data_IF_076869072179
#
_entry.id   IF_076869072179
#
_cell.length_a   1.000
_cell.length_b   1.000
_cell.length_c   1.000
_cell.angle_alpha   90.00
_cell.angle_beta   90.00
_cell.angle_gamma   90.00
#
_symmetry.space_group_name_H-M   'P 1'
#
loop_
_entity.id
_entity.type
_entity.pdbx_description
1 polymer ?
#
# COMPACT_ATOMS: atom_id res chain seq x y z
N UNK A 1 -12.68 -30.78 -2.39
CA UNK A 1 -12.80 -29.98 -1.25
C UNK A 1 -14.35 -29.66 -0.68
N UNK A 2 -14.16 -30.21 0.15
CA UNK A 2 -15.92 -30.32 1.02
C UNK A 2 -16.15 -29.27 2.26
N UNK A 3 -17.39 -28.20 2.03
CA UNK A 3 -17.63 -27.66 3.14
C UNK A 3 -18.79 -28.00 3.84
N UNK A 4 -18.69 -28.02 4.78
CA UNK A 4 -19.45 -28.37 5.85
C UNK A 4 -20.58 -27.05 6.74
N UNK A 5 -21.87 -27.80 6.67
CA UNK A 5 -22.60 -26.40 7.11
C UNK A 5 -23.55 -26.78 8.90
N UNK A 6 -22.70 -28.30 9.44
CA UNK A 6 -22.87 -29.00 10.64
C UNK A 6 -22.31 -27.85 11.53
N UNK A 7 -22.82 -27.84 12.88
CA UNK A 7 -22.55 -27.41 13.85
C UNK A 7 -21.36 -28.49 14.95
N UNK A 8 -21.48 -29.57 14.10
CA UNK A 8 -20.78 -30.63 15.25
C UNK A 8 -19.08 -30.34 15.46
N UNK A 9 -18.80 -29.23 14.42
CA UNK A 9 -16.94 -29.56 14.23
C UNK A 9 -17.20 -27.66 14.50
N UNK A 10 -18.23 -26.95 14.61
CA UNK A 10 -17.90 -25.48 14.61
C UNK A 10 -17.32 -25.21 16.46
N UNK A 11 -15.74 -24.20 15.56
CA UNK A 11 -14.50 -23.77 16.23
C UNK A 11 -13.59 -25.37 16.44
N UNK A 12 -13.48 -26.18 15.33
CA UNK A 12 -12.71 -27.01 15.65
C UNK A 12 -11.92 -26.52 14.48
N UNK A 13 -10.64 -26.86 14.86
CA UNK A 13 -9.25 -26.61 13.68
C UNK A 13 -7.99 -27.39 13.68
N UNK A 14 -6.97 -27.65 13.01
CA UNK A 14 -6.25 -28.55 13.02
C UNK A 14 -6.16 -29.89 12.16
N UNK A 15 -5.89 -30.87 12.71
CA UNK A 15 -5.27 -32.03 12.08
C UNK A 15 -5.83 -33.11 12.68
N UNK A 16 -6.85 -33.69 11.53
CA UNK A 16 -7.37 -34.95 11.77
C UNK A 16 -7.34 -36.53 11.26
N UNK A 17 -6.21 -37.01 11.46
CA UNK A 17 -5.85 -38.35 11.08
C UNK A 17 -5.58 -37.89 9.06
N UNK A 18 -6.26 -38.17 8.09
CA UNK A 18 -5.90 -37.72 7.18
C UNK A 18 -6.51 -36.88 6.76
N UNK A 19 -7.37 -35.77 7.33
CA UNK A 19 -7.74 -35.00 7.21
C UNK A 19 -7.11 -33.73 7.80
N UNK A 20 -7.64 -32.23 7.50
CA UNK A 20 -7.22 -30.94 7.55
C UNK A 20 -8.47 -30.16 8.08
N UNK A 21 -8.92 -30.04 8.92
CA UNK A 21 -10.15 -29.06 8.98
C UNK A 21 -9.38 -27.70 9.43
N UNK A 22 -9.94 -26.32 8.76
CA UNK A 22 -9.81 -25.20 8.89
C UNK A 22 -10.83 -24.58 8.50
N UNK A 23 -11.03 -23.04 8.63
CA UNK A 23 -11.99 -22.11 8.51
C UNK A 23 -11.27 -21.06 8.17
N UNK A 24 -12.10 -20.61 7.23
CA UNK A 24 -12.04 -19.43 6.37
C UNK A 24 -13.21 -18.67 6.32
N UNK A 25 -13.13 -17.71 7.03
CA UNK A 25 -14.48 -16.60 7.79
C UNK A 25 -14.67 -17.45 8.34
N UNK A 26 -16.40 -17.17 8.38
CA UNK A 26 -17.12 -17.84 9.03
C UNK A 26 -17.68 -19.55 9.00
N UNK A 27 -17.01 -20.31 7.13
CA UNK A 27 -17.56 -21.43 7.18
C UNK A 27 -15.91 -22.16 7.40
N UNK A 28 -16.39 -23.73 7.66
CA UNK A 28 -15.48 -24.58 7.81
C UNK A 28 -15.64 -25.89 7.12
N UNK A 29 -13.78 -25.58 6.75
CA UNK A 29 -13.75 -26.62 5.64
C UNK A 29 -12.77 -27.73 5.94
N UNK A 30 -13.10 -28.38 4.92
CA UNK A 30 -12.31 -29.99 5.24
C UNK A 30 -11.35 -30.32 4.14
N UNK A 31 -10.50 -30.38 4.34
CA UNK A 31 -9.83 -31.26 2.92
C UNK A 31 -8.54 -32.16 3.57
N UNK A 32 -8.48 -33.23 2.48
CA UNK A 32 -7.76 -34.57 2.65
C UNK A 32 -6.19 -34.52 2.31
N UNK A 33 -5.28 -34.14 3.63
CA UNK A 33 -3.91 -34.19 2.83
C UNK A 33 -3.36 -34.45 2.13
N UNK A 34 -2.18 -34.13 1.56
CA UNK A 34 -1.65 -35.05 0.58
C UNK A 34 -0.53 -36.06 0.65
N UNK A 35 -0.71 -36.75 -0.26
CA UNK A 35 0.41 -37.66 0.29
C UNK A 35 2.13 -37.70 -0.01
N UNK A 36 1.96 -37.03 -0.94
CA UNK A 36 3.43 -36.50 -1.33
C UNK A 36 3.18 -34.83 -1.73
N UNK A 37 4.27 -34.04 -0.69
CA UNK A 37 4.31 -32.71 -1.21
C UNK A 37 5.44 -32.49 -1.65
N UNK A 38 5.17 -32.08 -3.04
CA UNK A 38 6.21 -31.75 -3.89
C UNK A 38 6.30 -30.25 -4.06
N UNK A 39 7.61 -29.86 -3.93
CA UNK A 39 7.69 -27.87 -3.64
C UNK A 39 8.16 -27.74 -5.23
N UNK A 40 7.39 -28.06 -6.41
CA UNK A 40 8.22 -27.62 -7.75
C UNK A 40 8.75 -26.33 -7.62
N UNK A 41 9.56 -26.19 -8.44
CA UNK A 41 10.31 -24.85 -8.83
C UNK A 41 10.62 -24.85 -10.02
N UNK A 42 9.34 -24.92 -10.89
CA UNK A 42 9.61 -24.70 -12.44
C UNK A 42 9.77 -22.90 -12.45
N UNK A 43 10.45 -22.38 -13.18
CA UNK A 43 10.55 -20.96 -13.67
C UNK A 43 9.17 -19.96 -13.09
N UNK A 44 8.43 -20.54 -13.88
CA UNK A 44 6.89 -19.62 -13.36
C UNK A 44 6.30 -19.52 -11.48
N UNK A 45 7.11 -20.63 -11.39
CA UNK A 45 6.77 -20.85 -9.99
C UNK A 45 7.46 -19.67 -9.41
N UNK A 46 9.19 -19.67 -9.84
CA UNK A 46 10.20 -18.74 -8.90
C UNK A 46 10.03 -17.37 -9.28
N UNK A 47 9.62 -17.00 -10.25
CA UNK A 47 8.92 -16.15 -10.52
C UNK A 47 7.69 -15.19 -9.75
N UNK A 48 6.90 -16.04 -9.43
CA UNK A 48 5.88 -15.78 -8.21
C UNK A 48 6.02 -15.53 -7.29
N UNK A 49 7.42 -16.36 -6.71
CA UNK A 49 7.42 -16.48 -5.18
C UNK A 49 8.92 -15.20 -5.19
N UNK A 50 9.54 -14.98 -6.35
CA UNK A 50 10.39 -13.36 -6.31
C UNK A 50 9.90 -12.73 -5.75
N UNK A 51 8.04 -12.20 -5.90
CA UNK A 51 7.48 -10.88 -5.51
C UNK A 51 7.17 -10.64 -4.30
N UNK A 52 7.16 -11.63 -3.29
CA UNK A 52 6.30 -11.73 -2.28
C UNK A 52 7.62 -11.03 -1.04
N UNK A 53 8.75 -11.78 -1.17
CA UNK A 53 9.66 -10.76 -0.30
C UNK A 53 9.90 -9.40 -0.02
N UNK A 54 9.78 -8.62 -1.67
CA UNK A 54 9.93 -7.47 -1.67
C UNK A 54 8.43 -6.98 -1.06
N UNK A 55 7.59 -7.32 -1.24
CA UNK A 55 6.32 -6.65 -0.91
C UNK A 55 6.35 -6.49 0.92
N UNK A 56 6.49 -7.76 1.16
CA UNK A 56 6.67 -8.24 2.46
C UNK A 56 7.45 -7.28 3.50
N UNK A 57 8.62 -7.28 2.73
CA UNK A 57 9.71 -6.01 3.37
C UNK A 57 8.92 -4.46 3.20
N UNK A 58 8.60 -4.35 2.60
CA UNK A 58 8.46 -2.82 2.36
C UNK A 58 7.34 -3.00 3.16
N UNK A 59 6.17 -3.48 3.52
CA UNK A 59 5.26 -3.36 4.37
C UNK A 59 5.85 -3.25 5.98
N UNK A 60 7.14 -4.64 6.01
CA UNK A 60 7.12 -4.36 7.52
C UNK A 60 7.95 -3.20 7.68
N UNK A 61 8.81 -2.49 6.72
CA UNK A 61 9.08 -0.83 7.20
C UNK A 61 7.99 0.01 7.44
N UNK A 62 7.38 -0.34 7.37
CA UNK A 62 6.07 0.82 7.75
C UNK A 62 6.18 0.88 9.33
N UNK A 63 6.18 -0.64 9.94
CA UNK A 63 5.80 -0.78 11.50
C UNK A 63 6.35 0.55 12.30
N UNK A 64 5.22 1.01 13.27
CA UNK A 64 5.60 2.20 13.65
C UNK A 64 5.08 3.92 13.19
N UNK A 65 4.91 3.70 11.89
CA UNK A 65 4.79 5.10 11.01
C UNK A 65 3.49 5.27 10.87
N UNK A 66 2.74 6.42 10.40
CA UNK A 66 1.60 6.67 10.25
C UNK A 66 1.20 6.09 8.73
N UNK A 67 2.08 5.46 8.06
CA UNK A 67 1.69 5.06 6.35
C UNK A 67 1.20 3.53 6.66
N UNK A 68 1.51 3.06 8.28
CA UNK A 68 0.89 1.57 8.32
C UNK A 68 -0.44 1.68 8.68
N UNK A 69 -1.09 2.56 9.35
CA UNK A 69 -2.14 3.18 9.70
C UNK A 69 -3.29 3.90 8.53
N UNK A 70 -2.59 4.52 7.56
CA UNK A 70 -3.24 4.45 6.05
C UNK A 70 -3.81 3.45 5.74
N UNK A 71 -2.22 2.61 5.66
CA UNK A 71 -3.06 1.17 5.19
C UNK A 71 -3.79 0.44 5.97
N UNK A 72 -3.75 0.47 7.14
CA UNK A 72 -4.79 -0.04 8.35
C UNK A 72 -6.52 0.23 8.05
N UNK A 73 -6.53 1.62 7.72
CA UNK A 73 -7.88 2.26 7.02
C UNK A 73 -8.13 2.18 5.26
N UNK A 74 -6.95 1.91 4.62
CA UNK A 74 -7.45 1.63 3.31
C UNK A 74 -7.86 0.10 2.97
N UNK A 75 -7.64 -0.95 4.17
CA UNK A 75 -8.20 -2.42 4.33
C UNK A 75 -9.38 -2.21 4.96
N UNK A 76 -9.77 -1.23 5.88
CA UNK A 76 -11.01 -1.44 6.17
C UNK A 76 -12.22 -0.73 5.05
N UNK A 77 -11.61 0.05 4.48
CA UNK A 77 -12.59 0.39 3.12
C UNK A 77 -12.77 -0.32 2.21
N UNK A 78 -11.52 -1.14 1.87
CA UNK A 78 -11.36 -2.29 0.96
C UNK A 78 -12.20 -3.52 1.24
N UNK A 79 -12.65 -3.59 2.58
CA UNK A 79 -13.13 -4.73 3.53
C UNK A 79 -12.21 -6.07 3.65
N UNK A 80 -10.54 -5.50 3.68
CA UNK A 80 -9.64 -6.40 3.70
C UNK A 80 -9.34 -6.75 5.34
N UNK A 81 -9.16 -8.08 5.65
CA UNK A 81 -8.59 -8.21 6.94
C UNK A 81 -7.53 -7.72 8.02
N UNK A 82 -6.59 -6.83 6.96
CA UNK A 82 -5.31 -5.88 7.72
C UNK A 82 -5.01 -5.51 6.33
N UNK A 83 -4.31 -4.15 7.33
CA UNK A 83 -3.55 -3.53 6.19
C UNK A 83 -2.61 -4.42 5.55
N UNK A 84 -1.92 -5.02 5.89
CA UNK A 84 -1.07 -6.20 5.22
C UNK A 84 -1.71 -6.78 4.30
N UNK A 85 -3.09 -7.58 4.25
CA UNK A 85 -3.96 -8.11 3.29
C UNK A 85 -3.97 -7.18 2.20
N UNK A 86 -4.18 -6.26 2.40
CA UNK A 86 -4.71 -4.67 2.02
C UNK A 86 -3.41 -4.16 0.39
N UNK A 87 -2.47 -4.20 1.11
CA UNK A 87 -1.35 -3.78 0.77
C UNK A 87 -0.51 -4.89 -0.01
N UNK A 88 -0.68 -5.95 0.50
CA UNK A 88 -0.14 -7.30 -0.53
C UNK A 88 -1.08 -7.61 -1.70
N UNK A 89 -2.23 -7.32 -1.60
CA UNK A 89 -3.13 -7.26 -2.58
C UNK A 89 -3.09 -6.50 -3.72
N UNK A 90 -2.94 -5.21 -3.31
CA UNK A 90 -2.98 -4.22 -4.33
C UNK A 90 -0.91 -4.42 -5.09
N UNK A 91 -0.02 -4.28 -4.10
CA UNK A 91 1.09 -4.29 -4.37
C UNK A 91 1.94 -5.28 -5.19
N UNK A 92 1.67 -6.69 -4.88
CA UNK A 92 2.72 -7.65 -4.68
C UNK A 92 3.04 -7.92 -6.31
N UNK A 93 2.08 -7.55 -6.91
CA UNK A 93 2.27 -7.89 -8.43
C UNK A 93 3.29 -7.02 -9.19
N UNK A 94 3.89 -5.82 -8.21
CA UNK A 94 4.32 -4.60 -8.84
C UNK A 94 6.22 -5.18 -8.11
N UNK A 95 6.18 -6.11 -7.44
CA UNK A 95 7.60 -6.50 -6.96
C UNK A 95 8.30 -7.76 -8.30
N UNK A 96 9.16 -8.20 -8.46
CA UNK A 96 9.76 -9.33 -8.78
C UNK A 96 11.46 -9.64 -8.07
N UNK A 97 12.09 -10.75 -9.44
CA UNK A 97 13.10 -10.65 -9.45
C UNK A 97 14.49 -9.78 -9.32
N UNK A 98 15.00 -9.60 -8.77
CA UNK A 98 16.36 -9.04 -8.63
C UNK A 98 16.15 -7.13 -8.11
N UNK A 99 15.29 -6.92 -7.21
CA UNK A 99 15.07 -6.25 -6.36
C UNK A 99 13.94 -5.20 -7.78
N UNK A 100 13.42 -5.89 -8.51
CA UNK A 100 12.35 -4.93 -9.49
C UNK A 100 11.11 -4.67 -8.20
N UNK A 101 10.75 -3.15 -8.51
CA UNK A 101 9.75 -2.32 -8.40
C UNK A 101 9.18 -2.01 -9.39
N UNK A 102 7.99 -2.01 -9.62
CA UNK A 102 7.05 -0.94 -10.85
C UNK A 102 6.44 0.02 -9.49
N UNK A 103 7.49 1.10 -9.24
CA UNK A 103 6.87 2.18 -8.73
C UNK A 103 6.30 3.16 -8.94
N UNK A 104 5.77 3.33 -10.13
CA UNK A 104 5.06 3.63 -10.68
C UNK A 104 3.39 3.37 -10.48
N UNK A 105 3.21 2.37 -9.99
CA UNK A 105 1.47 1.67 -9.52
C UNK A 105 1.84 1.48 -8.07
N UNK A 106 2.65 1.87 -7.32
CA UNK A 106 2.84 1.62 -6.09
C UNK A 106 1.65 2.13 -5.02
N UNK A 107 1.09 1.19 -4.34
CA UNK A 107 -0.49 2.36 -3.33
C UNK A 107 0.23 2.59 -1.97
N UNK A 108 -0.10 3.08 -0.97
CA UNK A 108 -0.02 3.26 0.20
C UNK A 108 -1.20 3.69 0.47
N UNK A 109 -1.81 4.51 0.06
CA UNK A 109 -3.64 4.98 0.44
C UNK A 109 -4.61 4.81 -0.46
N UNK A 110 -5.86 4.39 -0.09
CA UNK A 110 -6.78 4.25 -0.57
C UNK A 110 -7.95 4.91 0.67
N UNK A 111 -9.44 5.12 -0.31
CA UNK A 111 -10.58 6.11 0.34
C UNK A 111 -11.38 6.69 -0.18
N UNK A 112 -12.77 7.00 0.31
CA UNK A 112 -13.56 7.78 -0.21
C UNK A 112 -13.15 9.32 -0.74
N UNK A 113 -11.94 9.67 -0.16
CA UNK A 113 -11.94 10.79 -0.74
C UNK A 113 -11.44 11.40 -1.87
N UNK A 114 -11.82 11.90 -2.83
CA UNK A 114 -11.30 12.62 -4.06
C UNK A 114 -10.02 13.55 -4.29
N UNK A 115 -9.26 12.49 -4.99
CA UNK A 115 -8.00 13.60 -5.47
C UNK A 115 -8.48 15.46 -5.76
N UNK A 116 -7.78 15.78 -5.58
CA UNK A 116 -8.01 17.20 -6.16
C UNK A 116 -7.50 17.01 -7.82
N UNK A 117 -8.27 17.82 -8.61
CA UNK A 117 -7.94 18.03 -10.18
C UNK A 117 -7.16 18.45 -10.52
N UNK A 118 -6.51 18.12 -11.67
CA UNK A 118 -5.12 18.93 -12.33
C UNK A 118 -4.16 18.49 -12.00
N UNK A 119 -3.97 17.51 -11.07
CA UNK A 119 -2.00 17.56 -10.15
C UNK A 119 -1.09 17.34 -10.87
N UNK A 120 -0.64 17.99 -11.04
CA UNK A 120 0.70 18.37 -11.46
C UNK A 120 1.55 18.87 -10.86
N UNK A 121 2.89 18.11 -11.23
CA UNK A 121 4.36 18.16 -10.71
C UNK A 121 5.26 18.79 -11.76
N UNK A 122 5.96 19.83 -11.10
CA UNK A 122 7.09 20.65 -11.89
C UNK A 122 8.86 20.52 -10.57
N UNK A 123 9.21 19.59 -11.07
CA UNK A 123 10.78 19.96 -10.59
C UNK A 123 11.54 21.14 -10.81
N UNK A 124 11.82 22.14 -9.85
CA UNK A 124 12.27 23.17 -9.57
C UNK A 124 13.81 23.39 -9.41
N UNK A 125 14.15 22.19 -8.20
CA UNK A 125 15.47 21.91 -7.86
C UNK A 125 15.86 20.36 -8.01
N UNK A 126 17.05 19.89 -7.60
CA UNK A 126 17.99 18.79 -7.19
C UNK A 126 16.67 18.37 -6.08
N UNK A 127 16.78 18.46 -5.26
CA UNK A 127 15.79 18.71 -4.15
C UNK A 127 14.85 18.93 -3.60
N UNK A 128 13.71 19.42 -4.92
CA UNK A 128 12.32 19.84 -4.58
C UNK A 128 11.64 19.76 -6.01
N UNK A 129 10.49 19.39 -5.45
CA UNK A 129 9.38 19.57 -6.24
C UNK A 129 7.98 20.29 -5.93
N UNK A 130 7.21 21.11 -6.71
CA UNK A 130 6.26 22.01 -6.81
C UNK A 130 4.85 21.32 -7.48
N UNK A 131 3.61 20.94 -6.84
CA UNK A 131 2.85 20.56 -7.09
C UNK A 131 1.56 21.73 -7.16
N UNK A 132 1.26 21.38 -8.21
CA UNK A 132 -0.65 22.35 -8.23
C UNK A 132 -1.19 21.65 -8.74
N UNK A 133 -2.42 21.57 -8.03
CA UNK A 133 -3.98 21.39 -8.49
C UNK A 133 -4.91 22.45 -8.08
N UNK A 134 -6.30 22.01 -9.09
CA UNK A 134 -7.73 22.83 -8.64
C UNK A 134 -7.93 22.19 -7.33
N UNK A 135 -8.13 23.17 -6.37
CA UNK A 135 -9.31 23.06 -5.30
C UNK A 135 -10.47 22.22 -6.14
N UNK A 136 -11.18 21.14 -5.25
CA UNK A 136 -12.67 20.44 -5.35
C UNK A 136 -13.32 20.29 -4.42
N UNK A 137 -13.01 21.08 -3.36
CA UNK A 137 -13.65 21.09 -1.86
C UNK A 137 -15.25 21.22 -2.30
N UNK A 138 -15.45 21.62 -3.16
CA UNK A 138 -17.53 21.97 -3.64
C UNK A 138 -17.87 20.21 -3.58
N UNK A 139 -16.91 18.99 -4.09
CA UNK A 139 -17.03 18.11 -3.85
C UNK A 139 -17.51 17.10 -2.87
N UNK A 140 -18.38 16.38 -2.52
CA UNK A 140 -19.33 15.62 -1.43
C UNK A 140 -18.47 14.99 -0.62
N UNK A 141 -17.03 14.58 -1.23
CA UNK A 141 -15.71 13.83 -0.64
C UNK A 141 -14.85 14.49 0.15
N UNK A 142 -14.79 15.62 -0.37
CA UNK A 142 -13.22 16.36 -0.04
C UNK A 142 -13.28 17.88 0.87
N UNK A 143 -12.72 18.09 1.42
CA UNK A 143 -12.36 19.36 2.60
C UNK A 143 -11.31 19.93 2.08
N UNK A 144 -11.78 21.35 2.65
CA UNK A 144 -10.67 22.55 2.14
C UNK A 144 -9.63 22.08 3.00
N UNK A 145 -9.64 21.49 3.97
CA UNK A 145 -9.01 21.56 5.34
C UNK A 145 -8.42 19.78 4.88
N UNK A 146 -8.60 19.23 3.87
CA UNK A 146 -7.68 17.62 3.57
C UNK A 146 -6.69 18.50 3.80
N UNK A 147 -5.36 17.49 4.27
CA UNK A 147 -3.83 17.71 4.36
C UNK A 147 -3.61 17.31 3.09
N UNK A 148 -2.44 17.56 2.52
CA UNK A 148 -1.44 16.99 1.71
C UNK A 148 -0.35 16.24 2.61
N UNK A 149 -0.44 14.83 2.10
CA UNK A 149 0.70 13.49 2.73
C UNK A 149 1.65 13.23 1.38
N UNK A 150 2.44 13.06 1.90
CA UNK A 150 3.75 12.85 0.91
C UNK A 150 4.47 11.55 1.44
N UNK A 151 4.19 10.68 0.73
CA UNK A 151 5.11 9.21 1.01
C UNK A 151 6.28 9.22 0.07
N UNK A 152 7.57 9.18 0.46
CA UNK A 152 8.62 8.93 -0.83
C UNK A 152 9.44 7.90 -0.36
N UNK A 153 10.05 7.28 -1.56
CA UNK A 153 11.11 5.89 -2.00
C UNK A 153 12.05 6.56 -2.16
N UNK A 154 13.14 6.11 -1.86
CA UNK A 154 14.63 6.64 -2.40
C UNK A 154 15.38 5.50 -2.34
N UNK A 155 15.85 5.36 -3.98
CA UNK A 155 16.50 4.67 -4.68
C UNK A 155 17.51 4.06 -4.04
N UNK A 156 18.06 4.81 -3.32
CA UNK A 156 19.13 4.08 -2.21
C UNK A 156 18.58 3.01 -1.05
N UNK A 157 17.02 3.38 -0.57
CA UNK A 157 16.57 2.60 0.31
C UNK A 157 15.25 2.67 -0.35
N UNK A 158 15.38 1.38 -1.13
CA UNK A 158 14.13 1.08 -1.95
C UNK A 158 12.96 0.17 -1.77
N UNK A 159 12.87 -0.33 -0.05
CA UNK A 159 12.21 -0.91 0.95
C UNK A 159 11.79 0.10 2.17
N UNK A 160 11.99 1.35 1.99
CA UNK A 160 11.60 1.77 2.80
C UNK A 160 11.04 3.14 2.57
N UNK A 161 9.94 3.17 2.36
CA UNK A 161 9.45 4.33 2.17
C UNK A 161 8.71 5.16 3.49
N UNK A 162 8.79 6.29 3.68
CA UNK A 162 8.82 7.11 4.19
C UNK A 162 7.53 8.44 4.56
N UNK A 163 7.04 8.66 5.32
CA UNK A 163 6.40 10.12 5.08
C UNK A 163 6.69 11.36 5.60
N UNK A 164 6.93 11.81 4.72
CA UNK A 164 7.88 13.30 4.85
C UNK A 164 6.69 13.93 5.79
N UNK A 165 7.67 15.10 6.62
CA UNK A 165 7.12 15.54 8.13
C UNK A 165 6.11 16.41 6.84
N UNK A 166 5.31 16.71 8.29
CA UNK A 166 3.70 17.84 7.43
C UNK A 166 3.98 18.66 6.83
N UNK A 167 3.76 18.97 5.90
CA UNK A 167 3.93 20.13 4.24
C UNK A 167 2.79 20.69 5.10
N UNK A 168 2.10 20.50 6.39
CA UNK A 168 1.31 21.66 6.65
C UNK A 168 0.33 22.62 5.42
N UNK A 169 0.13 21.71 4.42
CA UNK A 169 -0.16 22.21 2.76
C UNK A 169 -1.83 21.70 2.81
N UNK A 170 -2.63 22.73 2.51
CA UNK A 170 -4.17 22.27 2.90
C UNK A 170 -4.65 21.91 0.76
N UNK A 171 -5.78 21.22 0.81
CA UNK A 171 -6.25 21.47 -0.27
C UNK A 171 -6.80 22.49 -0.81
N UNK A 172 -7.33 23.33 -0.20
CA UNK A 172 -7.86 24.85 -0.65
C UNK A 172 -6.16 25.66 -0.95
N UNK A 173 -5.45 25.48 -0.95
CA UNK A 173 -4.24 26.19 -1.39
C UNK A 173 -3.87 26.52 -2.65
N UNK A 174 -4.00 24.83 -3.52
CA UNK A 174 -3.87 24.63 -4.47
C UNK A 174 -2.11 24.55 -4.86
N UNK A 175 -1.14 24.85 -4.20
CA UNK A 175 -0.21 24.39 -4.59
C UNK A 175 0.57 24.07 -3.24
N UNK A 176 1.94 22.82 -3.33
CA UNK A 176 2.75 22.85 -2.43
C UNK A 176 3.83 22.77 -2.88
N UNK A 177 5.21 23.17 -1.93
CA UNK A 177 6.47 22.83 -1.92
C UNK A 177 6.78 22.06 -1.26
N UNK A 178 6.86 20.77 -1.81
CA UNK A 178 7.73 19.58 -1.67
C UNK A 178 9.13 19.49 -1.19
N UNK A 179 9.56 19.59 -0.49
CA UNK A 179 11.47 19.53 0.11
C UNK A 179 11.76 18.39 0.05
N UNK A 180 12.96 17.31 -0.25
CA UNK A 180 12.86 16.53 -0.17
C UNK A 180 14.33 16.41 0.71
N UNK A 181 14.50 15.82 1.74
CA UNK A 181 16.01 15.28 2.49
C UNK A 181 17.05 15.48 1.92
N UNK A 182 18.29 15.84 2.36
CA UNK A 182 19.69 15.73 1.67
C UNK A 182 20.03 13.83 2.24
N UNK A 183 20.57 13.43 1.10
CA UNK A 183 21.38 12.26 1.45
C UNK A 183 21.73 11.93 0.07
N UNK A 184 22.35 10.31 0.13
CA UNK A 184 23.15 9.65 -0.96
C UNK A 184 22.42 9.14 -2.50
N UNK A 185 20.70 9.65 -2.48
CA UNK A 185 20.07 8.98 -3.03
C UNK A 185 19.85 10.13 -4.34
N UNK A 186 19.78 9.78 -5.56
CA UNK A 186 19.54 9.66 -7.04
C UNK A 186 18.09 10.32 -7.39
N UNK A 187 17.43 9.49 -7.61
CA UNK A 187 15.96 9.28 -7.36
C UNK A 187 15.11 9.11 -6.12
N UNK A 188 13.83 10.01 -6.42
CA UNK A 188 13.27 9.89 -5.38
C UNK A 188 11.30 9.59 -6.03
N UNK A 189 11.04 8.54 -5.18
CA UNK A 189 9.16 8.63 -5.80
C UNK A 189 8.48 8.97 -4.79
N UNK A 190 7.77 9.70 -5.35
CA UNK A 190 6.76 10.39 -4.58
C UNK A 190 5.43 9.78 -4.69
N UNK A 191 4.50 9.71 -3.82
CA UNK A 191 3.54 9.17 -3.58
C UNK A 191 2.30 10.18 -3.08
N UNK A 192 1.85 11.45 -3.61
CA UNK A 192 0.73 12.37 -2.81
C UNK A 192 -0.42 11.72 -2.55
N UNK A 193 -0.76 12.05 -1.97
CA UNK A 193 -2.82 11.84 -1.42
C UNK A 193 -3.02 12.82 -0.32
N UNK A 194 -4.28 13.03 -0.14
CA UNK A 194 -5.16 13.81 0.40
C UNK A 194 -5.46 13.08 1.63
N UNK A 195 -5.40 13.50 2.89
CA UNK A 195 -6.03 13.48 4.46
C UNK A 195 -6.56 13.91 5.29
N UNK A 196 -7.95 13.42 5.56
CA UNK A 196 -8.94 13.94 6.32
C UNK A 196 -8.45 14.68 7.45
N UNK A 197 -8.41 15.91 7.96
CA UNK A 197 -8.11 16.52 9.36
C UNK A 197 -7.13 15.07 10.36
N UNK A 198 -8.54 14.66 10.75
CA UNK A 198 -9.13 13.48 11.38
C UNK A 198 -8.23 12.08 11.40
N UNK A 199 -7.65 11.84 9.99
CA UNK A 199 -6.43 11.22 9.55
C UNK A 199 -7.49 9.82 9.52
N UNK A 200 -8.76 9.88 9.65
CA UNK A 200 -10.51 8.81 9.59
C UNK A 200 -9.91 8.52 7.91
N UNK A 201 -9.83 9.08 6.91
CA UNK A 201 -10.34 9.14 5.59
C UNK A 201 -9.19 9.83 4.64
N UNK A 202 -8.75 8.83 3.20
CA UNK A 202 -8.00 9.21 2.15
C UNK A 202 -8.48 9.37 0.93
N UNK A 203 -7.68 9.72 0.11
CA UNK A 203 -7.66 10.23 -1.38
C UNK A 203 -6.86 8.47 -1.57
N UNK A 204 -7.02 8.11 -2.74
CA UNK A 204 -5.79 7.12 -2.96
C UNK A 204 -4.60 8.27 -3.99
N UNK A 205 -3.41 7.44 -3.77
CA UNK A 205 -2.21 8.32 -4.14
C UNK A 205 -2.11 8.56 -5.51
N UNK A 206 -1.16 10.02 -6.05
CA UNK A 206 -0.44 9.98 -7.05
C UNK A 206 1.08 9.45 -6.99
N UNK A 207 1.27 8.98 -8.50
CA UNK A 207 2.82 8.71 -8.01
C UNK A 207 3.32 10.35 -9.08
N UNK A 208 4.73 11.00 -8.87
CA UNK A 208 5.52 11.37 -9.00
C UNK A 208 7.23 10.94 -8.96
N UNK A 209 8.13 10.61 -10.09
CA UNK A 209 9.34 11.06 -9.63
C UNK A 209 10.25 12.49 -9.90
N UNK A 210 11.19 12.38 -8.85
CA UNK A 210 12.23 13.41 -8.92
C UNK A 210 14.06 13.02 -8.89
N UNK A 211 14.66 13.74 -9.70
CA UNK A 211 16.08 13.18 -9.86
C UNK A 211 16.97 14.29 -9.13
N UNK A 212 17.64 13.96 -8.20
CA UNK A 212 19.44 14.77 -8.41
C UNK A 212 19.95 14.44 -9.88
N UNK A 213 20.00 15.62 -10.40
CA UNK A 213 21.09 16.00 -11.41
C UNK A 213 22.31 16.39 -11.18
#
# INVERSE_FOLDING_TARGET
>A
MASLKDSLLDGMSGKLDKYIIYRVGNETFIRKRPKKVSNPKSEKQQMQRAKLPGAQTMYKALEGSLLKEICNLAARYNEKRSGYHWFLGKNMNLFGANNYIDYSRLEFSDGSQQLPFGITTKQTQPNAAELHWTDNSSSITAQSTDRLMVAVIFDNEPYTPVLLEDTNTLRKDGYARVTLPEGEWQTAHLYCFFGRDDLKNFSPGIHFQVKKS
#
